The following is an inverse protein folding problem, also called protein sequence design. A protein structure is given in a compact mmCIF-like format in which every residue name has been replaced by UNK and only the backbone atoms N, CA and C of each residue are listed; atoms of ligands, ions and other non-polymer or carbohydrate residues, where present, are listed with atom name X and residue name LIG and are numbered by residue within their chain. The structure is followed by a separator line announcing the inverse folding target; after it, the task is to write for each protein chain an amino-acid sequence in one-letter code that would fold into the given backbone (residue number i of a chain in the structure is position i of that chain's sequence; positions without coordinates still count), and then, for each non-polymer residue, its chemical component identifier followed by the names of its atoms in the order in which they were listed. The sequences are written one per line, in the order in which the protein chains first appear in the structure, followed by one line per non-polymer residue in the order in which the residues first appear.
data_IF_655066565868
#
_entry.id   IF_655066565868
#
_cell.length_a   1.000
_cell.length_b   1.000
_cell.length_c   1.000
_cell.angle_alpha   90.00
_cell.angle_beta   90.00
_cell.angle_gamma   90.00
#
_symmetry.space_group_name_H-M   'P 1'
#
loop_
_entity.id
_entity.type
_entity.pdbx_description
1 polymer ?
#
# COMPACT_ATOMS: atom_id res chain seq x y z
N UNK A 1 -40.78 -46.94 -39.42
CA UNK A 1 -40.74 -45.26 -38.64
C UNK A 1 -39.60 -45.08 -38.18
N UNK A 2 -38.64 -44.43 -38.24
CA UNK A 2 -37.61 -43.82 -37.97
C UNK A 2 -37.83 -43.34 -36.96
N UNK A 3 -37.93 -43.38 -35.80
CA UNK A 3 -37.59 -42.20 -34.48
C UNK A 3 -36.68 -41.26 -34.22
N UNK A 4 -36.82 -40.05 -34.86
CA UNK A 4 -36.49 -39.12 -34.71
C UNK A 4 -36.13 -38.71 -33.48
N UNK A 5 -34.78 -38.83 -32.37
CA UNK A 5 -34.55 -38.61 -31.31
C UNK A 5 -34.13 -37.23 -30.95
N UNK A 6 -35.08 -35.92 -30.93
CA UNK A 6 -34.71 -34.57 -31.27
C UNK A 6 -34.42 -34.21 -29.64
N UNK A 7 -34.31 -35.23 -28.76
CA UNK A 7 -33.93 -34.80 -27.36
C UNK A 7 -32.43 -34.42 -27.03
N UNK A 8 -31.44 -34.81 -27.61
CA UNK A 8 -30.32 -34.84 -27.13
C UNK A 8 -29.00 -33.58 -27.74
N UNK A 9 -29.69 -32.52 -28.57
CA UNK A 9 -29.64 -31.45 -28.90
C UNK A 9 -29.76 -29.86 -28.12
N UNK A 10 -30.82 -30.03 -27.56
CA UNK A 10 -31.02 -29.11 -26.14
C UNK A 10 -30.13 -29.23 -24.90
N UNK A 11 -29.64 -30.25 -24.94
CA UNK A 11 -28.89 -30.60 -23.78
C UNK A 11 -27.40 -30.43 -24.24
N UNK A 12 -27.00 -30.56 -25.16
CA UNK A 12 -25.44 -30.23 -25.71
C UNK A 12 -24.88 -28.42 -25.56
N UNK A 13 -26.68 -27.79 -25.68
CA UNK A 13 -26.89 -26.00 -26.21
C UNK A 13 -26.73 -25.70 -24.47
N UNK A 14 -26.92 -26.22 -23.93
CA UNK A 14 -27.09 -25.53 -22.33
C UNK A 14 -26.17 -25.90 -21.71
N UNK A 15 -25.49 -26.99 -22.01
CA UNK A 15 -24.16 -27.84 -21.49
C UNK A 15 -23.01 -26.92 -22.26
N UNK A 16 -22.71 -26.64 -23.23
CA UNK A 16 -21.90 -25.31 -23.84
C UNK A 16 -21.73 -23.90 -23.36
N UNK A 17 -23.35 -22.97 -23.38
CA UNK A 17 -23.49 -22.33 -22.51
C UNK A 17 -23.16 -22.29 -21.31
N UNK A 18 -22.99 -22.97 -20.66
CA UNK A 18 -22.56 -23.17 -18.89
C UNK A 18 -20.96 -22.94 -19.03
N UNK A 19 -20.49 -24.03 -19.67
CA UNK A 19 -18.65 -24.05 -20.19
C UNK A 19 -18.49 -22.58 -20.74
N UNK A 20 -19.66 -21.59 -21.77
CA UNK A 20 -18.69 -20.67 -22.00
C UNK A 20 -18.50 -19.75 -20.49
N UNK A 21 -20.12 -19.58 -20.10
CA UNK A 21 -19.90 -18.69 -19.28
C UNK A 21 -19.52 -18.96 -18.03
N UNK A 22 -18.77 -20.28 -17.40
CA UNK A 22 -18.03 -20.36 -16.36
C UNK A 22 -16.95 -20.07 -16.76
N UNK A 23 -16.06 -19.84 -18.06
CA UNK A 23 -14.76 -19.68 -18.84
C UNK A 23 -14.79 -18.00 -18.65
N UNK A 24 -15.99 -17.59 -19.03
CA UNK A 24 -15.65 -16.07 -19.05
C UNK A 24 -16.17 -15.57 -17.50
N UNK A 25 -16.70 -16.14 -16.17
CA UNK A 25 -16.81 -15.71 -14.94
C UNK A 25 -15.11 -15.89 -14.59
N UNK A 26 -14.71 -17.51 -14.91
CA UNK A 26 -13.19 -17.55 -14.20
C UNK A 26 -12.43 -16.55 -14.56
N UNK A 27 -12.50 -16.25 -16.33
CA UNK A 27 -11.73 -15.27 -17.05
C UNK A 27 -11.51 -13.97 -16.08
N UNK A 28 -12.99 -13.55 -15.88
CA UNK A 28 -12.97 -12.33 -15.19
C UNK A 28 -12.24 -11.94 -13.65
N UNK A 29 -12.58 -13.16 -12.94
CA UNK A 29 -12.47 -13.42 -11.47
C UNK A 29 -10.64 -13.25 -11.72
N UNK A 30 -9.79 -14.22 -12.38
CA UNK A 30 -8.61 -14.41 -12.77
C UNK A 30 -7.80 -12.63 -12.97
N UNK A 31 -8.55 -11.78 -13.88
CA UNK A 31 -8.14 -11.07 -14.13
C UNK A 31 -8.08 -9.95 -12.82
N UNK A 32 -9.29 -9.95 -12.46
CA UNK A 32 -9.71 -9.41 -10.99
C UNK A 32 -8.73 -9.40 -9.93
N UNK A 33 -8.38 -10.53 -9.69
CA UNK A 33 -7.59 -11.06 -8.93
C UNK A 33 -5.95 -10.37 -9.46
N UNK A 34 -5.61 -10.67 -10.38
CA UNK A 34 -4.56 -9.85 -10.91
C UNK A 34 -4.47 -8.69 -10.63
N UNK A 35 -5.07 -8.06 -10.71
CA UNK A 35 -5.80 -6.41 -10.31
C UNK A 35 -5.01 -6.29 -9.55
N UNK A 36 -6.20 -6.89 -8.16
CA UNK A 36 -6.52 -6.70 -6.78
C UNK A 36 -5.16 -6.85 -6.10
N UNK A 37 -4.12 -7.93 -6.24
CA UNK A 37 -3.17 -7.54 -5.41
C UNK A 37 -1.85 -6.78 -5.39
N UNK A 38 -2.27 -5.10 -5.55
CA UNK A 38 -1.70 -4.33 -5.27
C UNK A 38 -1.84 -3.93 -4.15
N UNK A 39 -0.95 -4.38 -2.99
CA UNK A 39 -1.20 -4.37 -1.29
C UNK A 39 -0.28 -3.14 -1.07
N UNK A 40 -0.21 -2.58 -1.82
CA UNK A 40 1.32 -1.38 -1.71
C UNK A 40 -0.13 -0.36 -1.61
N UNK A 41 -1.10 -0.32 -2.12
CA UNK A 41 -1.98 1.23 -1.20
C UNK A 41 -2.59 1.08 0.76
N UNK A 42 -2.66 -0.28 0.73
CA UNK A 42 -2.88 -0.72 2.13
C UNK A 42 -2.03 -0.55 3.09
N UNK A 43 -0.65 -0.98 2.62
CA UNK A 43 0.57 -0.52 3.17
C UNK A 43 0.83 1.22 3.39
N UNK A 44 0.40 2.22 2.42
CA UNK A 44 1.18 2.98 1.90
C UNK A 44 -0.07 3.83 3.42
N UNK A 45 -1.47 3.51 3.79
CA UNK A 45 -2.31 3.81 4.51
C UNK A 45 -1.80 3.55 5.87
N UNK A 46 -1.62 1.98 5.89
CA UNK A 46 -1.30 2.03 7.31
C UNK A 46 -0.04 2.14 7.97
N UNK A 47 1.25 2.38 7.27
CA UNK A 47 2.28 3.66 7.73
C UNK A 47 1.86 4.91 8.11
N UNK A 48 1.59 5.19 7.07
CA UNK A 48 1.31 7.10 7.20
C UNK A 48 0.52 6.74 8.50
N UNK A 49 -0.57 6.13 8.84
CA UNK A 49 -1.15 6.49 9.87
C UNK A 49 -0.37 5.94 11.38
N UNK A 50 0.27 5.01 10.99
CA UNK A 50 1.07 4.55 12.35
C UNK A 50 2.12 5.47 12.46
N UNK A 51 3.03 6.52 11.53
CA UNK A 51 3.73 6.97 11.83
C UNK A 51 3.16 8.45 12.23
N UNK A 52 2.12 8.82 11.72
CA UNK A 52 1.71 10.10 12.25
C UNK A 52 1.17 10.19 13.84
N UNK A 53 0.40 8.88 14.21
CA UNK A 53 0.07 8.57 15.44
C UNK A 53 1.01 8.44 16.29
N UNK A 54 2.46 7.94 15.78
CA UNK A 54 3.75 7.72 17.03
C UNK A 54 4.17 9.30 16.95
N UNK A 55 4.25 10.31 16.04
CA UNK A 55 4.65 11.31 15.88
C UNK A 55 3.16 11.86 17.18
N UNK A 56 2.42 12.04 17.08
CA UNK A 56 1.45 12.57 17.99
C UNK A 56 1.35 11.92 19.45
N UNK A 57 1.83 10.85 19.31
CA UNK A 57 2.05 10.07 21.19
C UNK A 57 3.79 10.71 21.40
N UNK A 58 4.11 11.51 20.37
CA UNK A 58 6.14 11.29 20.65
C UNK A 58 6.24 12.61 21.56
N UNK A 59 6.95 12.45 22.77
CA UNK A 59 7.68 13.66 23.19
C UNK A 59 8.89 13.97 22.78
N UNK A 60 9.24 15.47 22.89
CA UNK A 60 10.62 16.25 22.62
C UNK A 60 11.48 15.38 22.76
N UNK A 61 12.66 15.20 22.11
CA UNK A 61 13.86 14.39 22.40
C UNK A 61 13.88 12.73 22.25
N UNK A 62 12.68 12.31 21.74
CA UNK A 62 12.63 10.89 21.59
C UNK A 62 12.83 10.77 19.83
N UNK A 63 13.42 9.62 19.90
CA UNK A 63 13.95 8.94 18.60
C UNK A 63 12.90 7.49 18.36
N UNK A 64 11.96 7.64 17.37
CA UNK A 64 11.17 6.77 16.86
C UNK A 64 12.34 5.83 15.55
N UNK A 65 11.96 4.64 15.67
CA UNK A 65 13.02 3.69 14.82
C UNK A 65 11.84 2.51 14.52
N UNK A 66 11.73 3.00 12.95
CA UNK A 66 10.34 1.78 12.45
C UNK A 66 10.82 0.90 11.38
N UNK A 67 11.02 -0.47 11.50
CA UNK A 67 12.11 -1.15 10.59
C UNK A 67 10.82 -1.36 9.23
N UNK A 68 11.25 -1.19 8.12
CA UNK A 68 10.76 -0.77 6.59
C UNK A 68 10.90 -2.17 5.82
N UNK A 69 11.35 -3.04 6.53
CA UNK A 69 11.76 -4.40 5.23
C UNK A 69 10.17 -4.78 4.58
N UNK A 70 9.08 -4.61 5.26
CA UNK A 70 7.81 -4.86 4.39
C UNK A 70 8.19 -3.64 3.24
N UNK A 71 8.66 -3.20 3.39
CA UNK A 71 8.16 -1.89 2.37
C UNK A 71 9.50 -2.13 0.71
N UNK A 72 10.54 -2.57 1.43
CA UNK A 72 11.85 -3.11 0.73
C UNK A 72 11.61 -3.28 -1.01
N UNK A 73 10.35 -4.53 -0.71
CA UNK A 73 10.29 -5.61 -2.10
C UNK A 73 9.65 -4.13 -2.89
N UNK A 74 8.73 -3.20 -2.42
CA UNK A 74 7.91 -2.05 -2.91
C UNK A 74 8.78 -1.54 -3.64
N UNK A 75 9.81 -0.87 -3.12
CA UNK A 75 10.99 -0.20 -3.56
C UNK A 75 11.86 -0.05 -4.53
N UNK A 76 11.98 -1.82 -4.34
CA UNK A 76 12.75 -2.77 -5.72
C UNK A 76 11.91 -2.99 -6.81
N UNK A 77 11.05 -2.94 -6.58
CA UNK A 77 10.11 -3.40 -7.80
C UNK A 77 9.49 -1.94 -8.36
N UNK A 78 9.04 -0.89 -7.84
CA UNK A 78 8.96 0.44 -8.57
C UNK A 78 10.08 1.51 -8.74
N UNK A 79 10.97 0.84 -8.11
CA UNK A 79 12.64 1.67 -8.37
C UNK A 79 12.64 3.24 -7.78
N UNK A 80 11.79 2.88 -6.37
CA UNK A 80 11.40 4.54 -6.22
C UNK A 80 12.76 4.68 -5.29
N UNK A 81 12.85 5.69 -5.20
CA UNK A 81 14.08 6.78 -3.79
C UNK A 81 13.45 6.56 -2.68
N UNK A 82 14.48 6.19 -1.76
CA UNK A 82 13.77 6.17 0.14
C UNK A 82 13.09 7.66 -0.01
N UNK A 83 13.73 9.03 -0.46
CA UNK A 83 12.82 10.20 -0.45
C UNK A 83 11.67 10.41 -0.52
N UNK A 84 11.23 9.37 -1.83
CA UNK A 84 10.16 9.46 -2.24
C UNK A 84 8.95 8.71 -1.50
N UNK A 85 9.43 7.78 -0.60
CA UNK A 85 8.60 7.24 -0.68
C UNK A 85 7.45 7.83 1.00
N UNK A 86 8.53 8.41 2.00
CA UNK A 86 7.71 8.97 2.92
C UNK A 86 8.24 10.58 3.22
N UNK A 87 7.03 11.49 3.17
CA UNK A 87 7.58 12.65 3.33
C UNK A 87 6.77 12.88 4.51
N UNK A 88 7.42 13.96 4.66
CA UNK A 88 6.59 14.33 6.01
C UNK A 88 7.02 16.10 5.89
N UNK A 89 6.08 17.10 5.91
CA UNK A 89 5.28 18.38 5.19
C UNK A 89 4.16 19.09 6.09
N UNK A 90 4.13 20.17 6.75
CA UNK A 90 2.95 20.62 7.33
C UNK A 90 1.90 19.53 7.66
N UNK A 91 2.77 19.40 8.83
CA UNK A 91 2.06 18.55 9.84
C UNK A 91 1.13 17.17 8.78
N UNK A 92 1.38 16.72 8.25
CA UNK A 92 1.20 15.49 7.31
C UNK A 92 2.22 14.62 6.89
N UNK A 93 2.06 13.12 7.01
CA UNK A 93 2.61 11.99 6.34
C UNK A 93 2.37 11.96 5.41
N UNK A 94 3.18 11.58 4.27
CA UNK A 94 2.55 11.27 3.01
C UNK A 94 3.58 10.14 2.57
N UNK A 95 2.77 8.44 2.53
CA UNK A 95 3.18 7.60 2.21
C UNK A 95 3.42 6.99 0.79
N UNK A 96 3.92 6.64 0.20
CA UNK A 96 4.02 6.17 -1.42
C UNK A 96 4.79 5.19 -1.73
N UNK A 97 4.35 4.37 -2.01
CA UNK A 97 4.90 2.74 -2.66
C UNK A 97 4.56 2.86 -4.20
N UNK A 98 3.45 2.88 -4.75
CA UNK A 98 3.51 2.92 -6.09
C UNK A 98 3.58 4.17 -6.93
N UNK A 99 4.61 3.85 -8.28
CA UNK A 99 4.75 4.73 -9.06
C UNK A 99 3.37 5.54 -10.06
N UNK A 100 3.55 7.07 -10.04
CA UNK A 100 2.50 7.32 -10.72
C UNK A 100 1.24 7.96 -9.34
N UNK A 101 1.10 7.10 -8.08
CA UNK A 101 0.12 7.62 -7.29
C UNK A 101 0.84 8.85 -6.64
N UNK A 102 -0.56 9.42 -5.79
CA UNK A 102 0.17 10.24 -5.06
C UNK A 102 0.36 10.06 -3.83
N UNK A 103 0.19 8.35 -3.42
CA UNK A 103 0.44 7.84 -2.14
C UNK A 103 -0.79 7.91 -1.11
N UNK A 104 -0.67 8.04 0.39
CA UNK A 104 -1.49 8.03 0.80
C UNK A 104 -0.96 8.88 2.10
N UNK A 105 -1.96 9.65 2.55
CA UNK A 105 -1.79 11.03 3.22
C UNK A 105 -2.40 11.11 4.57
N UNK A 106 -2.11 11.64 5.87
CA UNK A 106 -2.33 11.34 7.12
C UNK A 106 -1.98 12.45 8.08
N UNK A 107 -2.75 12.88 8.88
CA UNK A 107 -2.41 14.31 9.44
C UNK A 107 -1.70 14.18 10.66
N UNK A 108 -1.19 14.61 11.40
CA UNK A 108 -0.41 14.33 12.46
C UNK A 108 -0.45 15.94 13.00
N UNK A 109 -0.98 16.02 14.38
CA UNK A 109 -1.55 17.32 15.06
C UNK A 109 -0.38 18.13 16.02
N UNK A 110 0.87 16.92 16.33
CA UNK A 110 2.06 18.14 16.65
C UNK A 110 2.54 19.02 16.28
N UNK A 111 3.23 20.01 17.00
CA UNK A 111 3.59 20.67 16.68
C UNK A 111 5.16 21.14 17.13
N UNK A 112 5.97 19.66 16.80
CA UNK A 112 7.16 19.32 17.05
C UNK A 112 7.75 19.51 15.69
N UNK A 113 8.79 19.73 15.44
CA UNK A 113 10.20 19.70 14.24
C UNK A 113 10.19 17.84 14.39
N UNK A 114 9.81 17.41 13.08
CA UNK A 114 10.56 15.86 13.04
C UNK A 114 11.69 16.10 11.92
N UNK A 115 12.52 15.22 12.21
CA UNK A 115 13.43 14.91 11.44
C UNK A 115 13.63 13.79 11.06
N UNK A 116 13.69 13.17 9.59
CA UNK A 116 13.79 12.07 9.02
C UNK A 116 15.16 12.03 8.89
N UNK A 117 15.69 10.47 9.16
CA UNK A 117 16.66 9.91 8.32
C UNK A 117 16.70 8.33 8.17
N UNK A 118 17.17 7.97 7.31
CA UNK A 118 17.23 6.33 7.10
C UNK A 118 18.70 6.07 7.20
N UNK A 119 18.54 4.58 8.01
CA UNK A 119 19.83 3.52 8.00
C UNK A 119 19.12 2.67 7.85
N UNK A 120 20.41 1.99 7.30
CA UNK A 120 20.77 0.48 6.69
C UNK A 120 21.13 -0.18 8.01
N UNK A 121 20.48 -0.89 8.60
CA UNK A 121 21.22 -1.95 9.76
C UNK A 121 20.88 -3.33 9.67
N UNK A 122 21.97 -4.56 9.75
CA UNK A 122 22.15 -5.60 9.17
C UNK A 122 21.05 -6.46 7.90
N UNK A 123 20.66 -5.52 6.75
CA UNK A 123 19.88 -5.20 5.46
C UNK A 123 18.85 -5.25 5.91
N UNK A 124 18.10 -4.61 6.92
CA UNK A 124 17.01 -3.75 7.52
C UNK A 124 17.29 -2.54 7.29
N UNK A 125 16.15 -2.07 6.48
CA UNK A 125 15.93 -0.71 6.15
C UNK A 125 14.76 0.07 7.21
N UNK A 126 15.88 0.96 7.81
CA UNK A 126 14.96 1.71 9.43
C UNK A 126 14.70 3.11 9.17
N UNK A 127 13.63 3.32 9.14
CA UNK A 127 13.25 5.13 9.39
C UNK A 127 13.35 5.40 10.71
N UNK A 128 14.45 6.71 10.76
CA UNK A 128 14.83 7.23 12.46
C UNK A 128 13.99 8.55 11.91
N UNK A 129 12.89 8.75 13.39
CA UNK A 129 12.49 10.14 13.19
C UNK A 129 12.96 10.99 14.55
N UNK A 130 13.35 11.60 14.09
CA UNK A 130 13.70 12.46 15.38
C UNK A 130 13.17 13.71 16.23
N UNK A 131 11.55 13.65 16.92
CA UNK A 131 11.56 14.46 17.43
C UNK A 131 11.83 15.78 18.25
N UNK A 132 12.10 17.24 17.61
CA UNK A 132 12.77 17.78 18.57
C UNK A 132 11.48 19.01 18.74
N UNK A 133 11.69 19.66 19.69
CA UNK A 133 10.93 20.79 20.36
C UNK A 133 10.98 22.06 19.60
N UNK A 134 10.02 22.52 18.96
CA UNK A 134 9.92 23.74 17.92
C UNK A 134 10.63 24.52 18.59
N UNK A 135 11.78 25.14 17.78
CA UNK A 135 12.51 26.09 18.79
C UNK A 135 11.49 27.03 19.24
N UNK A 136 11.82 27.84 20.58
CA UNK A 136 10.90 28.69 21.02
C UNK A 136 12.23 29.92 20.65
N UNK A 137 11.65 31.13 19.76
CA UNK A 137 12.25 31.75 19.37
C UNK A 137 11.76 32.58 20.94
N UNK A 138 13.33 33.27 21.51
CA UNK A 138 12.86 34.15 22.09
C UNK A 138 12.01 35.35 21.51
N UNK A 139 11.03 35.54 22.26
CA UNK A 139 10.40 36.42 21.98
C UNK A 139 9.84 37.01 23.70
#
# INVERSE_FOLDING_TARGET
MLFKNKKGSDSLYEIIMFIVLNLLFFGAMFAFVARSGTNAGLYEQVYSKQIALLIDSAKPGMVISINLNEMKSFIEENKLSLDQIINLQNGKVIVKLTQGSKGYIFDYFSNYEVVKGFEQENDNLILKLSINKKGAGDG
#
